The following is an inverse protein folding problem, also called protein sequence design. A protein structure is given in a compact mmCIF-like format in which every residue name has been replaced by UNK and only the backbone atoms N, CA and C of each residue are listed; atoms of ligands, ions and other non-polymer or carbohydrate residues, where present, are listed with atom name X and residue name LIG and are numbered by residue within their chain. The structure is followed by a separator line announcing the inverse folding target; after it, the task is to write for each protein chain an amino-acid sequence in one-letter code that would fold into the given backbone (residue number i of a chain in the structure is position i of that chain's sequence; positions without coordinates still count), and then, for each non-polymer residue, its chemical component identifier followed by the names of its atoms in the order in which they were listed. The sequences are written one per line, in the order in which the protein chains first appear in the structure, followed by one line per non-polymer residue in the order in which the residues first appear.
data_IF_854544315107
#
_entry.id   IF_854544315107
#
_cell.length_a   1.000
_cell.length_b   1.000
_cell.length_c   1.000
_cell.angle_alpha   90.00
_cell.angle_beta   90.00
_cell.angle_gamma   90.00
#
_symmetry.space_group_name_H-M   'P 1'
#
loop_
_entity.id
_entity.type
_entity.pdbx_description
1 polymer ?
#
# COMPACT_ATOMS: atom_id res chain seq x y z
N UNK A 1 -1.78 4.64 -20.08
CA UNK A 1 -0.35 5.24 -19.49
C UNK A 1 -1.19 7.00 -18.78
N UNK A 2 -2.35 7.38 -18.98
CA UNK A 2 -2.81 9.15 -18.43
C UNK A 2 -3.23 8.37 -17.08
N UNK A 3 -3.34 9.64 -16.30
CA UNK A 3 -3.87 8.76 -14.66
C UNK A 3 -2.93 8.84 -13.83
N UNK A 4 -1.48 9.57 -13.89
CA UNK A 4 -0.31 9.18 -13.30
C UNK A 4 0.09 10.04 -12.01
N UNK A 5 -1.01 11.12 -11.97
CA UNK A 5 -0.17 12.27 -10.89
C UNK A 5 0.11 12.34 -9.46
N UNK A 6 -0.63 10.57 -9.45
CA UNK A 6 -0.09 10.79 -7.82
C UNK A 6 0.05 9.28 -7.61
N UNK A 7 0.87 9.12 -6.40
CA UNK A 7 1.62 7.16 -6.74
C UNK A 7 0.35 6.56 -6.43
N UNK A 8 -0.70 6.69 -5.70
CA UNK A 8 -1.90 6.22 -5.64
C UNK A 8 -2.93 6.42 -6.46
N UNK A 9 -2.62 6.82 -7.88
CA UNK A 9 -3.87 7.01 -9.21
C UNK A 9 -3.67 5.48 -10.00
N UNK A 10 -4.81 5.70 -10.65
CA UNK A 10 -5.16 4.57 -11.32
C UNK A 10 -3.88 3.87 -12.00
N UNK A 11 -3.40 4.79 -13.29
CA UNK A 11 -2.58 4.60 -14.19
C UNK A 11 -1.20 4.44 -13.50
N UNK A 12 -0.95 4.92 -12.56
CA UNK A 12 -0.12 4.42 -11.51
C UNK A 12 0.12 2.85 -11.04
N UNK A 13 -0.87 2.35 -10.88
CA UNK A 13 -1.39 1.00 -10.25
C UNK A 13 -1.63 0.09 -11.57
N UNK A 14 -1.75 0.61 -12.68
CA UNK A 14 -2.07 -0.11 -13.93
C UNK A 14 -0.46 -0.79 -14.46
N UNK A 15 0.35 0.56 -14.43
CA UNK A 15 1.76 0.83 -14.98
C UNK A 15 2.72 0.36 -14.08
N UNK A 16 2.95 1.49 -13.57
CA UNK A 16 4.31 1.59 -12.73
C UNK A 16 4.46 0.55 -11.17
N UNK A 17 2.96 0.33 -10.95
CA UNK A 17 2.98 -0.50 -9.75
C UNK A 17 2.21 -1.76 -9.63
N UNK A 18 2.39 -2.45 -11.15
CA UNK A 18 1.78 -3.74 -11.62
C UNK A 18 2.23 -4.97 -10.82
N UNK A 19 3.32 -4.79 -10.53
CA UNK A 19 3.95 -5.99 -9.32
C UNK A 19 3.06 -6.22 -7.92
N UNK A 20 2.90 -5.43 -7.38
CA UNK A 20 1.89 -5.13 -6.63
C UNK A 20 1.01 -5.48 -6.55
N UNK A 21 0.42 -6.61 -5.41
CA UNK A 21 -0.87 -7.21 -5.16
C UNK A 21 -2.21 -6.17 -5.19
N UNK A 22 -2.25 -4.79 -4.55
CA UNK A 22 -2.91 -4.09 -4.70
C UNK A 22 -3.35 -3.18 -5.77
N UNK A 23 -2.50 -3.48 -6.72
CA UNK A 23 -2.23 -2.64 -8.06
C UNK A 23 -3.44 -3.72 -8.77
N UNK A 24 -3.20 -5.06 -9.02
CA UNK A 24 -4.04 -6.19 -9.44
C UNK A 24 -5.07 -6.14 -8.83
N UNK A 25 -5.66 -5.61 -7.63
CA UNK A 25 -6.71 -5.79 -7.00
C UNK A 25 -7.72 -4.53 -7.70
N UNK A 26 -7.45 -3.32 -7.77
CA UNK A 26 -7.53 -2.02 -8.51
C UNK A 26 -7.63 -2.50 -9.45
N UNK A 27 -7.01 -2.86 -10.41
CA UNK A 27 -7.19 -2.93 -11.97
C UNK A 27 -7.74 -3.78 -12.91
N UNK A 28 -7.60 -4.98 -11.80
CA UNK A 28 -8.06 -6.21 -12.43
C UNK A 28 -8.97 -7.18 -11.71
N UNK A 29 -9.28 -6.58 -9.74
CA UNK A 29 -10.24 -7.60 -9.54
C UNK A 29 -11.50 -6.71 -9.28
N UNK A 30 -11.71 -5.45 -8.72
CA UNK A 30 -12.59 -4.69 -8.70
C UNK A 30 -13.68 -4.53 -10.31
N UNK A 31 -12.80 -4.39 -10.99
CA UNK A 31 -13.96 -4.95 -12.41
C UNK A 31 -14.35 -6.06 -12.34
N UNK A 32 -13.97 -7.40 -12.33
CA UNK A 32 -14.34 -8.72 -12.75
C UNK A 32 -15.15 -8.60 -11.27
N UNK A 33 -15.25 -8.24 -10.28
CA UNK A 33 -16.19 -7.93 -9.02
C UNK A 33 -17.37 -7.53 -9.37
N UNK A 34 -17.34 -6.27 -9.82
CA UNK A 34 -18.57 -4.83 -10.44
C UNK A 34 -19.08 -5.60 -11.35
N UNK A 35 -18.20 -6.43 -12.50
CA UNK A 35 -19.02 -7.14 -13.74
C UNK A 35 -19.71 -8.24 -13.05
N UNK A 36 -18.92 -9.12 -12.09
CA UNK A 36 -20.00 -10.55 -11.76
C UNK A 36 -21.38 -9.92 -10.58
N UNK A 37 -21.02 -9.08 -10.13
CA UNK A 37 -22.28 -8.19 -9.31
C UNK A 37 -23.68 -8.35 -10.18
N UNK A 38 -23.18 -7.62 -11.05
CA UNK A 38 -24.04 -6.91 -12.20
C UNK A 38 -24.35 -7.97 -13.09
N UNK A 39 -23.92 -9.18 -13.29
CA UNK A 39 -24.47 -10.20 -13.45
C UNK A 39 -25.27 -10.94 -13.02
N UNK A 40 -25.05 -11.42 -11.48
CA UNK A 40 -26.05 -11.50 -10.65
C UNK A 40 -26.95 -11.08 -10.32
N UNK A 41 -26.76 -9.63 -10.12
CA UNK A 41 -28.60 -8.85 -10.12
C UNK A 41 -29.15 -9.06 -11.13
N UNK A 42 -28.59 -8.92 -12.65
CA UNK A 42 -29.59 -9.53 -13.13
C UNK A 42 -30.28 -10.74 -13.89
N UNK A 43 -29.55 -11.49 -13.51
CA UNK A 43 -29.78 -13.25 -13.76
C UNK A 43 -30.04 -14.10 -13.14
N UNK A 44 -29.85 -13.57 -11.33
CA UNK A 44 -29.44 -14.24 -10.13
C UNK A 44 -28.79 -16.05 -10.67
N UNK A 45 -29.07 -16.63 -9.46
CA UNK A 45 -28.81 -18.14 -9.65
C UNK A 45 -27.59 -18.41 -9.04
N UNK A 46 -26.89 -19.35 -8.62
CA UNK A 46 -25.87 -20.23 -8.35
C UNK A 46 -24.72 -19.70 -8.52
N UNK A 47 -24.81 -20.24 -10.44
CA UNK A 47 -23.33 -19.78 -10.83
C UNK A 47 -22.46 -18.76 -10.54
N UNK A 48 -23.61 -17.49 -10.88
CA UNK A 48 -23.14 -15.81 -10.79
C UNK A 48 -23.20 -15.36 -9.49
N UNK A 49 -23.54 -16.03 -8.60
CA UNK A 49 -23.42 -16.39 -7.16
C UNK A 49 -21.85 -16.33 -6.86
N UNK A 50 -21.36 -17.72 -7.31
CA UNK A 50 -20.25 -18.48 -7.57
C UNK A 50 -19.63 -17.55 -7.66
N UNK A 51 -19.41 -17.22 -9.16
CA UNK A 51 -18.42 -16.00 -9.48
C UNK A 51 -17.86 -14.85 -8.79
N UNK A 52 -19.27 -14.57 -8.29
CA UNK A 52 -19.15 -13.09 -7.54
C UNK A 52 -18.05 -13.36 -6.01
N UNK A 53 -18.47 -15.25 -5.57
CA UNK A 53 -18.15 -14.87 -4.56
C UNK A 53 -16.76 -15.35 -4.83
N UNK A 54 -16.07 -16.11 -5.59
CA UNK A 54 -15.30 -16.77 -6.04
C UNK A 54 -14.08 -15.43 -6.74
N UNK A 55 -14.65 -14.05 -7.29
CA UNK A 55 -14.15 -13.15 -7.25
C UNK A 55 -13.57 -12.02 -6.02
N UNK A 56 -14.55 -12.22 -5.32
CA UNK A 56 -13.94 -11.68 -3.96
C UNK A 56 -12.69 -12.48 -3.40
N UNK A 57 -12.78 -13.99 -2.55
CA UNK A 57 -11.59 -15.03 -2.44
C UNK A 57 -10.40 -14.49 -3.14
N UNK A 58 -10.72 -14.74 -4.59
CA UNK A 58 -9.66 -13.85 -5.51
C UNK A 58 -8.59 -12.89 -5.01
N UNK A 59 -9.77 -11.97 -5.34
CA UNK A 59 -9.49 -10.48 -4.43
C UNK A 59 -8.16 -10.31 -3.51
N UNK A 60 -8.86 -10.98 -2.55
CA UNK A 60 -7.86 -11.14 -0.81
C UNK A 60 -6.49 -11.77 -1.02
N UNK A 61 -6.61 -12.85 -2.24
CA UNK A 61 -5.25 -13.20 -2.41
C UNK A 61 -4.26 -12.64 -2.72
N UNK A 62 -4.55 -11.41 -3.39
CA UNK A 62 -3.70 -10.12 -3.97
C UNK A 62 -3.62 -8.98 -3.09
N UNK A 63 -4.36 -8.80 -1.58
CA UNK A 63 -4.67 -7.34 -1.13
C UNK A 63 -5.34 -8.07 0.48
N UNK A 64 -4.96 -7.47 1.29
CA UNK A 64 -5.96 -7.15 2.50
C UNK A 64 -6.46 -6.32 2.14
N UNK A 65 -6.63 -5.15 1.59
CA UNK A 65 -7.59 -4.22 1.09
C UNK A 65 -8.91 -4.81 0.63
N UNK A 66 -8.77 -5.84 0.14
CA UNK A 66 -10.29 -6.65 -0.32
C UNK A 66 -11.19 -6.72 0.62
N UNK A 67 -10.52 -7.01 1.73
CA UNK A 67 -11.29 -6.85 3.36
C UNK A 67 -12.84 -6.22 2.69
N UNK A 68 -12.42 -4.80 2.53
CA UNK A 68 -13.09 -3.67 2.42
C UNK A 68 -13.95 -3.32 0.90
N UNK A 69 -12.41 -3.28 0.10
CA UNK A 69 -12.59 -2.72 -1.14
C UNK A 69 -13.38 -4.06 -1.96
N UNK A 70 -13.38 -5.25 -1.89
CA UNK A 70 -14.51 -6.37 -2.61
C UNK A 70 -15.83 -6.49 -2.30
N UNK A 71 -16.57 -5.98 -0.55
CA UNK A 71 -17.62 -5.93 -0.32
C UNK A 71 -18.14 -4.65 -1.40
N UNK A 72 -17.83 -3.24 -1.03
CA UNK A 72 -17.79 -2.14 -1.80
C UNK A 72 -18.28 -2.32 -2.89
N UNK A 73 -17.11 -2.78 -3.43
CA UNK A 73 -17.23 -2.84 -5.15
C UNK A 73 -18.15 -3.57 -5.68
N UNK A 74 -18.62 -4.95 -4.93
CA UNK A 74 -19.89 -5.67 -5.07
C UNK A 74 -21.16 -5.34 -4.36
N UNK A 75 -21.07 -4.42 -3.62
CA UNK A 75 -22.47 -3.68 -3.52
C UNK A 75 -22.92 -2.84 -4.14
N UNK A 76 -22.02 -1.87 -4.94
CA UNK A 76 -22.30 -1.10 -5.93
C UNK A 76 -22.44 -1.72 -7.26
N UNK A 77 -22.18 -2.69 -7.43
CA UNK A 77 -22.24 -3.47 -8.42
C UNK A 77 -23.78 -4.19 -8.42
N UNK A 78 -23.92 -4.69 -7.17
CA UNK A 78 -25.50 -5.01 -7.32
C UNK A 78 -26.09 -3.52 -6.94
N UNK A 79 -26.15 -2.94 -6.23
CA UNK A 79 -27.03 -1.80 -6.11
C UNK A 79 -27.30 -0.81 -7.52
N UNK A 80 -26.93 -1.50 -9.04
CA UNK A 80 -26.58 -0.84 -9.72
C UNK A 80 -27.69 -1.72 -10.74
N UNK A 81 -27.98 -2.77 -10.57
CA UNK A 81 -29.03 -3.77 -11.02
C UNK A 81 -30.21 -4.09 -9.60
N UNK A 82 -30.71 -3.09 -8.92
CA UNK A 82 -31.45 -2.66 -7.75
C UNK A 82 -32.49 -2.02 -8.40
N UNK A 83 -33.79 -2.70 -8.30
CA UNK A 83 -35.33 -2.14 -8.50
C UNK A 83 -35.83 -2.36 -7.40
N UNK A 84 -37.17 -1.21 -7.06
CA UNK A 84 -38.54 -1.65 -6.23
C UNK A 84 -38.91 -2.67 -6.04
N UNK A 85 -38.47 -3.98 -6.26
CA UNK A 85 -39.22 -5.55 -6.61
C UNK A 85 -38.74 -6.37 -5.60
N UNK A 86 -39.50 -7.12 -5.05
CA UNK A 86 -38.74 -8.39 -4.16
C UNK A 86 -38.10 -9.31 -4.86
N UNK A 87 -37.95 -9.40 -5.99
CA UNK A 87 -37.07 -10.07 -6.63
C UNK A 87 -35.51 -10.03 -6.55
N UNK A 88 -34.99 -7.97 -7.21
CA UNK A 88 -34.23 -7.65 -7.08
C UNK A 88 -33.71 -7.32 -5.61
N UNK A 89 -34.88 -7.13 -4.76
CA UNK A 89 -33.96 -6.94 -2.99
C UNK A 89 -33.89 -8.01 -2.59
N UNK A 90 -34.36 -9.38 -3.01
CA UNK A 90 -33.56 -10.59 -2.66
C UNK A 90 -32.58 -10.51 -3.09
N UNK A 91 -32.37 -10.61 -4.49
CA UNK A 91 -30.74 -10.76 -5.29
C UNK A 91 -29.73 -10.01 -4.50
N UNK A 92 -30.21 -8.81 -4.18
CA UNK A 92 -29.41 -7.44 -3.72
C UNK A 92 -29.17 -7.96 -2.58
N UNK A 93 -29.76 -8.94 -1.52
CA UNK A 93 -29.61 -9.13 0.20
C UNK A 93 -28.91 -10.46 0.01
N UNK A 94 -29.29 -11.74 -0.91
CA UNK A 94 -28.82 -12.65 -1.33
C UNK A 94 -27.06 -12.39 -2.05
N UNK A 95 -27.09 -11.29 -2.47
CA UNK A 95 -25.62 -10.68 -3.68
C UNK A 95 -24.60 -10.20 -2.64
N UNK A 96 -24.95 -9.64 -1.29
CA UNK A 96 -24.34 -9.18 -0.14
C UNK A 96 -24.12 -10.37 0.88
N UNK A 97 -24.46 -11.50 0.59
CA UNK A 97 -24.43 -12.93 1.41
C UNK A 97 -23.13 -13.35 0.73
N UNK A 98 -22.74 -13.26 -0.10
CA UNK A 98 -21.26 -13.64 -1.10
C UNK A 98 -19.82 -13.04 -0.42
N UNK A 99 -20.20 -11.84 0.28
CA UNK A 99 -19.06 -11.20 0.82
C UNK A 99 -19.22 -11.74 2.01
N UNK A 100 -20.23 -12.59 2.83
CA UNK A 100 -20.04 -12.49 4.65
C UNK A 100 -19.33 -13.07 4.72
N UNK A 101 -18.12 -14.25 4.04
CA UNK A 101 -16.65 -14.79 4.21
C UNK A 101 -15.55 -13.85 4.87
N UNK A 102 -15.50 -12.57 3.93
CA UNK A 102 -15.16 -11.26 4.01
C UNK A 102 -14.76 -10.62 5.55
N UNK A 103 -16.32 -10.39 5.44
CA UNK A 103 -16.47 -9.66 7.10
C UNK A 103 -16.54 -10.71 8.09
N UNK A 104 -16.57 -12.48 8.05
CA UNK A 104 -15.62 -12.82 8.88
C UNK A 104 -14.55 -12.92 8.90
N UNK A 105 -13.87 -13.39 8.02
CA UNK A 105 -12.27 -12.96 7.55
C UNK A 105 -12.00 -11.27 8.79
N UNK A 106 -12.55 -10.17 8.23
CA UNK A 106 -12.42 -9.43 9.16
C UNK A 106 -12.15 -9.31 10.59
N UNK A 107 -13.61 -9.66 10.84
CA UNK A 107 -13.83 -10.36 12.75
C UNK A 107 -12.94 -11.42 13.25
N UNK A 108 -12.51 -11.94 12.49
CA UNK A 108 -11.74 -13.19 13.06
C UNK A 108 -9.96 -12.46 13.38
N UNK A 109 -9.74 -11.61 12.29
CA UNK A 109 -8.47 -10.70 12.33
C UNK A 109 -8.43 -9.79 13.42
N UNK A 110 -10.12 -9.20 13.66
CA UNK A 110 -10.16 -8.19 14.53
C UNK A 110 -9.77 -8.84 16.10
N UNK A 111 -10.51 -10.12 16.06
CA UNK A 111 -10.53 -10.76 17.34
C UNK A 111 -9.72 -11.58 17.53
N UNK A 112 -8.64 -11.52 17.06
CA UNK A 112 -7.01 -12.11 17.31
C UNK A 112 -6.16 -10.43 17.55
N UNK A 113 -6.52 -9.68 17.05
CA UNK A 113 -6.04 -8.66 17.64
C UNK A 113 -6.10 -7.83 18.59
N UNK A 114 -7.21 -8.17 18.85
CA UNK A 114 -8.14 -7.02 20.48
C UNK A 114 -6.80 -7.15 21.47
N UNK A 115 -5.55 -8.12 22.21
CA UNK A 115 -4.96 -8.23 22.77
C UNK A 115 -3.81 -6.95 22.32
N UNK A 116 -3.67 -6.71 21.24
CA UNK A 116 -2.66 -5.76 20.86
C UNK A 116 -3.37 -4.17 20.51
N UNK A 117 -3.71 -3.40 21.38
CA UNK A 117 -3.96 -1.79 21.41
C UNK A 117 -4.65 -1.52 19.50
N UNK A 118 -5.56 -2.14 19.29
CA UNK A 118 -6.14 -1.08 18.12
C UNK A 118 -5.93 0.30 18.02
N UNK A 119 -4.79 0.39 17.50
CA UNK A 119 -4.24 1.66 17.57
C UNK A 119 -5.30 2.32 16.76
N UNK A 120 -6.48 3.26 17.52
CA UNK A 120 -7.20 4.12 17.23
C UNK A 120 -6.54 5.40 16.88
N UNK A 121 -5.80 5.47 15.90
CA UNK A 121 -4.79 6.39 15.26
C UNK A 121 -5.25 7.81 14.86
N UNK A 122 -4.87 8.37 16.85
CA UNK A 122 -5.56 10.01 16.46
C UNK A 122 -4.95 11.11 15.69
N UNK A 123 -5.11 10.57 14.41
CA UNK A 123 -4.57 11.21 13.66
C UNK A 123 -6.38 11.32 13.03
N UNK A 124 -5.92 13.10 12.89
CA UNK A 124 -6.97 13.68 12.38
C UNK A 124 -7.79 13.56 10.80
N UNK A 125 -8.76 12.91 10.51
CA UNK A 125 -9.67 12.56 9.72
C UNK A 125 -9.36 13.57 7.95
N UNK A 126 -8.77 13.34 7.40
CA UNK A 126 -8.44 14.36 6.03
C UNK A 126 -9.23 14.61 5.73
N UNK A 127 -9.59 15.58 5.32
CA UNK A 127 -10.51 16.13 4.09
C UNK A 127 -11.05 15.33 2.73
N UNK A 128 -12.44 15.29 2.85
CA UNK A 128 -12.49 14.48 0.83
C UNK A 128 -11.87 14.76 0.03
N UNK A 129 -11.28 16.14 -0.03
CA UNK A 129 -10.62 16.93 -1.05
C UNK A 129 -9.26 16.62 -0.93
N UNK A 130 -8.61 16.45 0.19
CA UNK A 130 -7.25 15.87 0.51
C UNK A 130 -7.25 14.28 0.24
N UNK A 131 -8.31 13.43 0.57
CA UNK A 131 -8.55 12.11 -0.06
C UNK A 131 -8.53 11.78 -1.18
N UNK A 132 -8.92 12.65 -2.39
CA UNK A 132 -8.84 12.56 -3.27
C UNK A 132 -7.91 12.94 -4.30
N UNK A 133 -7.46 14.18 -3.76
CA UNK A 133 -5.96 14.70 -4.20
C UNK A 133 -4.98 13.96 -3.84
N UNK A 134 -4.80 13.63 -2.76
CA UNK A 134 -3.58 12.40 -2.88
C UNK A 134 -3.53 10.87 -3.02
N UNK A 135 -5.07 10.24 -3.97
CA UNK A 135 -5.44 9.17 -4.57
C UNK A 135 -5.52 9.22 -6.14
N UNK A 136 -6.05 10.71 -6.66
CA UNK A 136 -6.01 10.52 -7.71
C UNK A 136 -5.69 11.32 -8.96
N UNK A 137 -4.82 12.85 -7.63
CA UNK A 137 -4.73 14.06 -8.26
C UNK A 137 -5.06 15.28 -8.92
N UNK A 138 -5.08 16.41 -8.23
CA UNK A 138 -6.17 17.30 -8.81
C UNK A 138 -6.34 17.77 -10.06
N UNK A 139 -6.25 17.39 -10.99
CA UNK A 139 -6.71 17.38 -12.07
C UNK A 139 -7.26 16.02 -12.78
N UNK A 140 -7.09 15.12 -12.68
CA UNK A 140 -6.89 13.44 -12.60
C UNK A 140 -8.76 13.64 -11.57
N UNK A 141 -9.07 14.36 -10.47
CA UNK A 141 -10.36 14.24 -9.98
C UNK A 141 -10.98 15.36 -10.42
N UNK A 142 -10.71 16.30 -10.80
CA UNK A 142 -11.92 16.73 -11.80
C UNK A 142 -12.69 16.24 -12.44
N UNK A 143 -11.45 14.69 -13.38
CA UNK A 143 -12.09 14.46 -14.92
C UNK A 143 -12.47 13.49 -14.39
N UNK A 144 -12.43 12.48 -13.34
CA UNK A 144 -12.85 11.62 -12.75
C UNK A 144 -14.34 11.71 -12.28
N UNK A 145 -14.37 12.93 -11.51
CA UNK A 145 -16.01 12.92 -10.78
C UNK A 145 -16.68 13.89 -12.17
N UNK A 146 -16.50 14.27 -12.98
CA UNK A 146 -17.37 14.55 -14.36
C UNK A 146 -17.76 13.14 -15.27
N UNK A 147 -16.69 12.29 -15.37
CA UNK A 147 -17.08 10.60 -15.88
C UNK A 147 -17.79 10.20 -14.86
N UNK A 148 -18.02 9.84 -13.25
CA UNK A 148 -18.77 9.62 -12.40
C UNK A 148 -20.36 10.00 -12.29
N UNK A 149 -20.22 11.47 -12.91
CA UNK A 149 -21.38 12.04 -12.73
C UNK A 149 -22.17 11.78 -13.70
N UNK A 150 -21.43 12.11 -15.08
CA UNK A 150 -22.18 11.72 -16.61
C UNK A 150 -22.14 10.71 -17.17
N UNK A 151 -21.27 9.73 -16.68
CA UNK A 151 -21.36 8.54 -17.79
C UNK A 151 -22.07 7.42 -17.79
N UNK A 152 -23.40 7.39 -17.03
CA UNK A 152 -24.79 6.96 -17.44
C UNK A 152 -25.36 7.52 -18.59
N UNK A 153 -25.33 8.84 -18.71
CA UNK A 153 -26.26 9.26 -19.69
C UNK A 153 -25.82 9.00 -21.55
N UNK A 154 -24.57 8.81 -21.32
CA UNK A 154 -24.06 8.06 -22.69
C UNK A 154 -24.58 6.14 -22.63
N UNK A 155 -25.10 5.73 -21.36
CA UNK A 155 -25.25 4.07 -21.79
C UNK A 155 -26.90 3.73 -22.14
N UNK A 156 -26.67 3.35 -23.74
CA UNK A 156 -28.29 3.14 -23.98
C UNK A 156 -29.03 2.21 -23.54
N UNK A 157 -28.45 1.12 -22.67
CA UNK A 157 -29.13 -0.22 -21.47
C UNK A 157 -29.52 0.74 -20.26
N UNK A 158 -31.14 0.91 -20.01
CA UNK A 158 -31.31 1.26 -18.82
C UNK A 158 -30.91 0.94 -17.62
N UNK A 159 -30.64 -0.19 -17.83
CA UNK A 159 -30.11 -1.02 -16.49
C UNK A 159 -28.23 -0.90 -16.27
N UNK A 160 -27.52 -0.61 -17.05
CA UNK A 160 -26.45 -0.05 -17.01
C UNK A 160 -25.87 1.18 -16.74
N UNK A 161 -27.00 1.91 -17.17
CA UNK A 161 -27.11 3.43 -17.22
C UNK A 161 -27.69 3.20 -14.96
N UNK A 162 -28.56 2.99 -14.85
CA UNK A 162 -28.76 3.08 -13.75
C UNK A 162 -27.32 1.87 -12.59
N UNK A 163 -26.69 1.29 -12.83
CA UNK A 163 -25.53 1.03 -12.37
C UNK A 163 -24.25 2.38 -12.40
N UNK A 164 -24.10 2.56 -13.12
CA UNK A 164 -23.11 4.20 -13.02
C UNK A 164 -24.01 4.97 -12.74
N UNK A 165 -24.89 5.25 -12.25
CA UNK A 165 -25.78 6.74 -11.85
C UNK A 165 -25.75 6.03 -10.20
N UNK A 166 -26.39 4.97 -9.50
CA UNK A 166 -26.90 4.27 -8.29
C UNK A 166 -25.04 4.71 -8.04
N UNK A 167 -24.63 3.69 -8.34
CA UNK A 167 -23.26 3.08 -8.16
C UNK A 167 -22.69 4.41 -7.26
N UNK A 168 -22.58 5.82 -8.81
CA UNK A 168 -21.59 6.78 -8.42
C UNK A 168 -22.52 7.48 -6.99
N UNK A 169 -23.99 8.03 -7.13
CA UNK A 169 -24.66 8.07 -6.13
C UNK A 169 -24.42 7.58 -4.70
N UNK A 170 -24.68 6.23 -4.86
CA UNK A 170 -24.19 5.63 -3.34
C UNK A 170 -22.68 5.85 -2.99
N UNK A 171 -21.74 5.81 -3.95
CA UNK A 171 -20.09 6.50 -3.47
C UNK A 171 -20.15 7.45 -3.25
N UNK A 172 -20.64 8.52 -3.92
CA UNK A 172 -20.60 10.20 -3.69
C UNK A 172 -21.39 10.22 -1.46
N UNK A 173 -22.43 9.48 -1.74
CA UNK A 173 -23.18 9.85 -0.56
C UNK A 173 -22.48 8.75 0.81
N UNK A 174 -21.56 7.69 0.25
CA UNK A 174 -21.16 6.80 1.75
C UNK A 174 -19.56 6.68 1.75
N UNK A 175 -18.90 7.07 0.56
CA UNK A 175 -17.67 7.41 0.59
C UNK A 175 -16.89 9.10 0.22
N UNK A 176 -17.95 9.63 -0.70
CA UNK A 176 -17.47 11.07 -0.48
C UNK A 176 -17.61 12.00 0.19
N UNK A 177 -19.08 11.53 1.17
CA UNK A 177 -19.29 12.62 1.65
C UNK A 177 -19.35 12.77 3.44
N UNK A 178 -19.00 14.31 3.38
CA UNK A 178 -17.95 14.89 4.82
C UNK A 178 -18.55 14.22 6.25
N UNK A 179 -20.15 14.10 5.99
CA UNK A 179 -21.09 13.38 7.22
C UNK A 179 -20.66 11.99 7.61
N UNK A 180 -20.56 11.06 6.24
CA UNK A 180 -20.36 9.43 6.02
C UNK A 180 -18.53 9.02 6.54
N UNK A 181 -17.95 10.19 5.70
CA UNK A 181 -16.55 9.65 5.96
C UNK A 181 -16.04 9.14 6.84
N UNK A 182 -16.09 10.27 8.02
CA UNK A 182 -15.80 9.52 9.83
C UNK A 182 -16.61 8.42 10.11
N UNK A 183 -17.34 8.05 10.14
CA UNK A 183 -18.39 7.27 10.46
C UNK A 183 -17.51 5.72 9.81
N UNK A 184 -17.82 5.80 8.45
CA UNK A 184 -16.79 4.48 7.36
C UNK A 184 -15.70 4.53 8.10
N UNK A 185 -15.04 5.49 8.31
CA UNK A 185 -13.20 5.17 8.43
C UNK A 185 -13.51 4.79 9.87
N UNK A 186 -13.77 5.17 10.93
CA UNK A 186 -14.42 4.85 12.01
C UNK A 186 -14.29 2.93 12.73
N UNK A 187 -15.55 2.53 11.53
CA UNK A 187 -16.13 1.69 12.11
C UNK A 187 -15.72 0.52 11.04
N UNK A 188 -15.25 0.66 9.79
CA UNK A 188 -15.36 -0.59 8.77
C UNK A 188 -13.86 -0.42 8.09
N UNK A 189 -13.03 0.82 8.16
CA UNK A 189 -11.79 0.42 6.94
C UNK A 189 -10.49 1.37 7.79
N UNK A 190 -10.82 1.96 8.54
CA UNK A 190 -9.61 2.39 9.44
C UNK A 190 -9.18 3.51 8.94
N UNK A 191 -8.72 4.81 9.28
CA UNK A 191 -8.59 6.48 8.69
C UNK A 191 -7.66 6.16 7.58
N UNK A 192 -6.40 5.49 8.20
CA UNK A 192 -4.86 5.36 7.39
C UNK A 192 -5.29 4.53 5.94
N UNK A 193 -6.30 4.21 5.92
CA UNK A 193 -6.54 3.04 4.83
C UNK A 193 -8.00 3.71 3.93
N UNK A 194 -8.67 4.26 4.89
CA UNK A 194 -9.63 5.17 4.49
C UNK A 194 -10.13 5.21 3.06
N UNK A 195 -8.63 6.04 2.32
CA UNK A 195 -8.88 6.33 0.77
C UNK A 195 -8.31 5.32 -0.12
N UNK A 196 -8.51 3.82 0.55
CA UNK A 196 -8.14 2.85 -0.53
C UNK A 196 -9.69 2.56 -1.05
N UNK A 197 -11.06 2.85 -0.10
CA UNK A 197 -12.77 3.02 -0.52
C UNK A 197 -12.45 2.97 -1.65
N UNK A 198 -11.80 4.72 -2.00
CA UNK A 198 -12.09 5.37 -3.19
C UNK A 198 -11.35 4.09 -4.37
N UNK A 199 -11.05 2.84 -4.63
CA UNK A 199 -10.77 2.05 -5.45
C UNK A 199 -12.32 0.77 -5.49
N UNK A 200 -13.63 1.03 -4.87
CA UNK A 200 -14.44 0.74 -5.14
C UNK A 200 -15.03 -0.14 -6.06
N UNK A 201 -14.77 1.88 -7.01
CA UNK A 201 -15.20 2.24 -8.46
C UNK A 201 -14.21 2.12 -9.29
N UNK A 202 -14.87 1.35 -10.56
CA UNK A 202 -13.56 1.23 -11.78
C UNK A 202 -13.86 2.50 -12.19
N UNK A 203 -13.37 3.51 -11.64
CA UNK A 203 -13.21 5.25 -12.62
C UNK A 203 -12.69 5.44 -14.18
N UNK A 204 -12.05 4.73 -14.45
CA UNK A 204 -11.37 4.72 -15.62
C UNK A 204 -12.09 4.00 -16.48
N UNK A 205 -13.40 3.17 -16.18
CA UNK A 205 -14.21 2.61 -17.14
C UNK A 205 -15.15 3.21 -17.04
N UNK A 206 -15.61 4.04 -16.27
CA UNK A 206 -16.87 5.20 -16.49
C UNK A 206 -16.31 6.41 -17.24
N UNK A 207 -15.01 6.84 -17.39
CA UNK A 207 -14.34 8.21 -18.21
C UNK A 207 -13.72 7.21 -19.24
N UNK A 208 -14.03 6.09 -19.55
CA UNK A 208 -14.29 5.16 -20.69
C UNK A 208 -15.62 5.28 -21.61
N UNK A 209 -16.32 5.15 -21.03
CA UNK A 209 -17.63 4.83 -21.59
C UNK A 209 -18.28 6.71 -21.17
N UNK A 210 -18.04 7.64 -20.98
CA UNK A 210 -17.98 9.15 -20.94
C UNK A 210 -17.06 9.52 -22.37
N UNK A 211 -16.00 8.94 -22.62
CA UNK A 211 -15.22 9.41 -23.92
C UNK A 211 -15.66 8.42 -25.37
N UNK A 212 -16.15 7.47 -25.11
CA UNK A 212 -16.84 6.51 -26.00
C UNK A 212 -18.46 7.11 -26.79
N UNK A 213 -19.10 7.41 -25.46
CA UNK A 213 -20.34 8.29 -25.93
C UNK A 213 -20.16 9.63 -26.38
N UNK A 214 -19.62 10.52 -26.27
CA UNK A 214 -19.16 11.47 -26.82
C UNK A 214 -18.65 11.56 -28.00
N UNK A 215 -17.78 10.47 -28.10
CA UNK A 215 -17.42 9.82 -30.00
C UNK A 215 -18.65 9.72 -31.06
N UNK A 216 -19.54 8.70 -30.15
CA UNK A 216 -20.43 8.26 -30.63
C UNK A 216 -21.59 9.15 -31.55
N UNK A 217 -21.92 9.76 -30.51
CA UNK A 217 -23.48 10.92 -30.64
C UNK A 217 -22.40 12.20 -31.44
N UNK A 218 -21.53 12.60 -32.03
CA UNK A 218 -20.28 13.21 -32.81
C UNK A 218 -20.73 12.79 -34.20
N UNK A 219 -20.07 11.39 -34.23
CA UNK A 219 -20.49 10.46 -35.58
C UNK A 219 -21.90 10.78 -35.94
N UNK A 220 -22.77 10.37 -35.56
CA UNK A 220 -24.30 10.74 -35.69
C UNK A 220 -24.40 11.91 -36.37
N UNK A 221 -23.64 12.77 -36.13
CA UNK A 221 -24.19 14.32 -36.95
C UNK A 221 -23.51 14.60 -38.14
N UNK A 222 -22.29 14.04 -38.36
CA UNK A 222 -21.38 14.52 -39.53
C UNK A 222 -20.01 13.74 -39.20
N UNK A 223 -20.00 13.61 -40.46
CA UNK A 223 -18.44 12.49 -40.58
C UNK A 223 -17.41 13.80 -39.99
N UNK A 224 -17.46 14.22 -40.39
CA UNK A 224 -16.33 15.43 -40.09
C UNK A 224 -16.38 16.55 -38.76
N UNK A 225 -17.55 16.01 -38.20
CA UNK A 225 -17.53 16.69 -36.59
C UNK A 225 -16.76 15.31 -36.31
N UNK A 226 -17.07 14.33 -36.17
CA UNK A 226 -16.65 12.87 -35.53
C UNK A 226 -14.47 13.10 -36.06
N UNK A 227 -14.43 13.27 -36.86
CA UNK A 227 -12.83 13.58 -37.65
C UNK A 227 -12.69 14.69 -36.71
N UNK A 228 -13.33 15.39 -36.27
CA UNK A 228 -12.39 16.88 -35.46
C UNK A 228 -12.64 16.52 -34.09
N UNK A 229 -13.67 15.55 -33.49
CA UNK A 229 -13.61 15.31 -32.51
C UNK A 229 -12.99 13.83 -32.10
N UNK A 230 -12.56 13.03 -32.71
CA UNK A 230 -10.91 12.39 -33.00
C UNK A 230 -9.91 12.74 -32.82
N UNK A 231 -9.68 13.66 -33.49
CA UNK A 231 -8.97 14.72 -33.35
C UNK A 231 -8.34 15.41 -32.12
N UNK A 232 -9.48 16.17 -31.69
CA UNK A 232 -9.40 16.57 -30.58
C UNK A 232 -9.71 16.15 -29.30
N UNK A 233 -10.01 14.72 -29.50
CA UNK A 233 -9.65 13.64 -27.80
C UNK A 233 -8.30 13.31 -28.07
N UNK A 234 -8.11 13.11 -29.02
CA UNK A 234 -6.59 12.28 -29.55
C UNK A 234 -5.17 13.40 -29.05
N UNK A 235 -5.58 14.95 -30.11
CA UNK A 235 -4.83 15.74 -28.68
C UNK A 235 -4.67 16.16 -27.40
N UNK A 236 -5.94 16.00 -26.92
CA UNK A 236 -6.59 16.36 -25.19
C UNK A 236 -5.42 14.90 -24.60
N UNK A 237 -5.50 13.79 -24.86
CA UNK A 237 -5.20 12.68 -24.66
C UNK A 237 -3.63 12.76 -24.54
N UNK A 238 -3.33 13.12 -25.55
CA UNK A 238 -1.74 12.93 -26.01
C UNK A 238 -1.31 14.31 -24.86
N UNK A 239 -1.70 15.32 -24.74
CA UNK A 239 -1.52 16.61 -23.95
C UNK A 239 -1.39 16.26 -22.09
N UNK A 240 -2.45 15.49 -21.93
CA UNK A 240 -2.80 14.87 -21.08
C UNK A 240 -1.81 14.10 -20.76
N UNK A 241 -1.38 12.72 -21.58
CA UNK A 241 -0.40 11.87 -20.94
C UNK A 241 1.04 12.49 -20.84
N UNK A 242 1.49 13.34 -21.36
CA UNK A 242 1.89 13.98 -21.27
C UNK A 242 2.95 15.21 -19.88
N UNK A 243 1.39 15.37 -19.34
CA UNK A 243 1.25 16.19 -18.42
C UNK A 243 1.25 15.37 -16.86
N UNK A 244 0.18 14.28 -17.54
CA UNK A 244 -0.33 13.48 -15.82
C UNK A 244 -0.47 12.31 -16.26
N UNK A 245 0.52 11.64 -16.64
CA UNK A 245 1.00 10.64 -17.49
C UNK A 245 1.83 10.03 -16.53
N UNK A 246 1.79 8.52 -16.56
CA UNK A 246 2.52 7.58 -15.82
C UNK A 246 3.83 7.83 -16.00
N UNK A 247 4.16 8.07 -17.46
CA UNK A 247 5.66 8.66 -17.87
C UNK A 247 6.31 9.46 -17.52
N UNK A 248 5.80 10.32 -16.43
CA UNK A 248 6.42 11.84 -16.30
C UNK A 248 7.43 11.44 -15.38
N UNK A 249 8.52 11.76 -15.29
CA UNK A 249 9.79 12.24 -14.64
C UNK A 249 9.56 12.33 -13.04
N UNK A 250 8.45 12.72 -12.35
CA UNK A 250 8.21 12.72 -11.24
C UNK A 250 7.86 11.28 -10.29
N UNK A 251 6.98 10.44 -11.82
CA UNK A 251 7.13 9.26 -11.53
C UNK A 251 8.61 8.71 -10.89
N UNK A 252 9.45 8.71 -11.65
CA UNK A 252 10.69 7.79 -11.78
C UNK A 252 10.98 6.87 -12.81
N UNK A 253 10.32 6.45 -13.40
CA UNK A 253 10.02 5.38 -14.21
C UNK A 253 10.87 4.97 -15.29
N UNK A 254 11.74 3.84 -15.13
CA UNK A 254 12.42 3.45 -16.10
C UNK A 254 12.40 2.39 -16.85
N UNK A 255 12.56 2.52 -18.49
CA UNK A 255 12.05 1.54 -19.17
C UNK A 255 13.85 0.63 -19.48
N UNK A 256 13.45 -0.51 -19.43
CA UNK A 256 14.53 -1.76 -19.68
C UNK A 256 13.86 -3.05 -19.22
N UNK A 257 15.10 -3.74 -19.59
CA UNK A 257 15.06 -4.94 -19.28
C UNK A 257 14.50 -5.91 -17.73
N UNK A 258 13.54 -6.55 -17.66
CA UNK A 258 13.15 -6.73 -16.19
C UNK A 258 14.36 -6.85 -15.10
N UNK A 259 14.17 -6.24 -13.76
CA UNK A 259 15.77 -6.39 -13.21
C UNK A 259 14.83 -5.93 -11.54
N UNK A 260 15.91 -6.25 -11.13
CA UNK A 260 15.41 -5.88 -9.13
C UNK A 260 15.10 -4.26 -9.57
N UNK A 261 14.41 -4.12 -8.56
CA UNK A 261 13.34 -2.55 -8.63
C UNK A 261 14.31 -2.31 -6.61
N UNK A 262 15.70 -2.18 -6.86
CA UNK A 262 16.74 -1.99 -5.44
C UNK A 262 17.14 -0.82 -5.87
N UNK A 263 18.29 -0.29 -4.89
CA UNK A 263 19.20 0.54 -5.05
C UNK A 263 20.17 -0.48 -5.22
N UNK A 264 20.93 0.04 -5.95
CA UNK A 264 22.00 -1.44 -6.31
C UNK A 264 23.15 -1.44 -5.31
N UNK A 265 23.51 -0.04 -4.89
CA UNK A 265 24.79 -0.34 -3.36
C UNK A 265 24.14 -0.77 -2.56
N UNK A 266 23.31 -0.13 -1.80
CA UNK A 266 22.62 -0.99 -0.71
C UNK A 266 21.76 -1.83 -0.81
N UNK A 267 21.60 -2.28 -1.18
CA UNK A 267 21.12 -3.99 -2.20
C UNK A 267 22.22 -5.06 -1.86
N UNK A 268 23.24 -4.89 -2.49
CA UNK A 268 24.54 -5.16 -3.18
C UNK A 268 25.25 -5.63 -1.00
N UNK A 269 25.04 -4.37 -0.41
CA UNK A 269 26.04 -4.38 0.74
C UNK A 269 25.07 -5.04 1.34
N UNK A 270 23.84 -5.03 1.79
CA UNK A 270 23.13 -5.85 2.32
C UNK A 270 23.05 -7.43 1.81
N UNK A 271 22.99 -7.84 0.63
CA UNK A 271 23.05 -9.16 -0.31
C UNK A 271 24.42 -9.84 0.44
N UNK A 272 25.30 -8.95 0.53
CA UNK A 272 26.99 -9.14 0.94
C UNK A 272 26.74 -9.52 2.72
N UNK A 273 26.06 -8.65 3.23
CA UNK A 273 25.88 -8.99 4.93
C UNK A 273 25.13 -10.03 5.19
N UNK A 274 24.05 -10.20 4.44
CA UNK A 274 23.38 -11.88 4.55
C UNK A 274 24.04 -13.12 4.44
N UNK A 275 25.19 -12.57 2.97
CA UNK A 275 26.29 -13.85 2.81
C UNK A 275 27.19 -14.51 3.58
N UNK A 276 27.60 -13.00 4.16
CA UNK A 276 29.21 -12.92 5.20
C UNK A 276 29.23 -13.02 6.75
N UNK A 277 27.97 -12.62 7.10
CA UNK A 277 27.43 -12.78 8.69
C UNK A 277 26.42 -13.89 9.19
N UNK A 278 26.60 -14.32 10.43
CA UNK A 278 26.44 -15.30 11.00
C UNK A 278 24.71 -14.95 10.99
N UNK A 279 23.92 -15.93 11.33
CA UNK A 279 22.46 -15.86 12.09
C UNK A 279 22.31 -15.29 13.03
N UNK A 280 23.05 -15.59 14.00
CA UNK A 280 23.39 -15.22 15.36
C UNK A 280 23.50 -13.89 16.02
N UNK A 281 24.38 -13.22 14.52
CA UNK A 281 24.54 -12.12 14.99
C UNK A 281 23.61 -10.70 14.59
N UNK A 282 23.57 -9.59 15.79
CA UNK A 282 22.79 -8.40 15.69
C UNK A 282 23.31 -7.62 15.35
N UNK A 283 22.59 -6.66 13.87
CA UNK A 283 23.17 -5.52 12.97
C UNK A 283 22.58 -4.49 13.77
N UNK A 284 23.23 -3.73 13.66
CA UNK A 284 23.19 -2.19 13.23
C UNK A 284 22.97 -1.71 11.85
N UNK A 285 22.46 -0.99 11.18
CA UNK A 285 23.17 -0.38 10.32
C UNK A 285 21.72 0.61 9.93
N UNK A 286 22.00 2.06 9.10
CA UNK A 286 21.45 2.85 8.07
C UNK A 286 20.10 2.13 7.85
N UNK A 287 18.90 2.97 7.94
CA UNK A 287 17.86 2.65 7.03
C UNK A 287 18.35 2.22 6.13
N UNK A 288 18.59 2.57 4.79
CA UNK A 288 18.73 2.82 3.42
C UNK A 288 19.48 1.05 3.29
N UNK A 289 20.53 0.40 4.21
CA UNK A 289 20.83 -1.05 4.17
C UNK A 289 19.56 -1.88 4.70
N UNK A 290 19.21 -1.29 6.10
CA UNK A 290 18.74 -2.26 6.58
C UNK A 290 17.00 -2.80 6.48
N UNK A 291 16.59 -1.65 5.39
CA UNK A 291 15.24 -2.22 4.63
C UNK A 291 15.50 -3.51 3.65
N UNK A 292 16.76 -3.85 3.23
CA UNK A 292 16.69 -5.03 2.40
C UNK A 292 16.87 -6.16 3.17
N UNK A 293 17.23 -5.99 4.19
CA UNK A 293 17.75 -7.61 4.73
C UNK A 293 16.63 -8.65 5.29
N UNK A 294 15.30 -8.02 5.21
CA UNK A 294 14.29 -8.81 5.62
C UNK A 294 13.84 -9.80 4.39
N UNK A 295 14.19 -9.49 3.26
CA UNK A 295 14.38 -9.41 1.88
C UNK A 295 14.91 -10.98 1.33
N UNK A 296 16.08 -11.11 2.18
CA UNK A 296 17.13 -12.78 2.41
C UNK A 296 16.31 -13.66 3.19
N UNK A 297 16.62 -15.18 2.92
CA UNK A 297 16.03 -16.09 3.86
C UNK A 297 16.67 -15.89 5.21
N UNK A 298 17.92 -15.65 5.04
CA UNK A 298 19.05 -16.19 5.85
C UNK A 298 19.93 -14.57 6.25
N UNK A 299 19.23 -14.38 7.22
CA UNK A 299 20.13 -12.79 7.77
C UNK A 299 20.56 -12.60 9.19
N UNK A 300 21.39 -12.13 9.98
CA UNK A 300 21.45 -11.56 10.47
C UNK A 300 20.02 -10.75 11.59
N UNK A 301 20.06 -10.83 12.88
CA UNK A 301 18.91 -10.37 13.70
C UNK A 301 19.12 -8.63 13.75
N UNK A 302 18.17 -8.19 13.03
CA UNK A 302 18.48 -6.85 12.82
C UNK A 302 17.55 -5.22 14.17
N UNK A 303 18.39 -4.65 14.49
CA UNK A 303 18.69 -3.91 15.65
C UNK A 303 16.94 -3.32 15.49
N UNK A 304 16.88 -2.63 13.97
CA UNK A 304 15.89 -2.09 13.32
C UNK A 304 15.71 -2.19 11.70
N UNK A 305 14.39 -2.35 11.39
CA UNK A 305 14.18 -2.15 9.56
C UNK A 305 13.91 -0.73 9.81
N UNK A 306 13.42 -0.57 9.75
CA UNK A 306 12.62 0.92 9.72
C UNK A 306 12.14 2.05 10.86
N UNK A 307 12.23 2.76 11.02
CA UNK A 307 11.73 3.80 12.17
C UNK A 307 10.11 3.61 12.12
N UNK A 308 9.31 3.39 11.61
CA UNK A 308 7.88 3.25 11.13
C UNK A 308 7.36 2.25 11.84
N UNK A 309 8.49 0.94 11.96
CA UNK A 309 8.42 -0.53 12.62
C UNK A 309 8.75 -0.45 14.13
N UNK A 310 9.46 0.35 14.49
CA UNK A 310 10.48 0.10 16.01
C UNK A 310 9.51 0.29 17.01
N UNK A 311 8.23 1.38 16.47
CA UNK A 311 7.28 1.54 17.89
C UNK A 311 6.09 0.34 17.84
N UNK A 312 6.46 -0.48 16.88
CA UNK A 312 4.83 -1.33 16.78
C UNK A 312 5.82 -2.88 17.65
N UNK A 313 7.54 -3.06 17.71
CA UNK A 313 8.09 -3.82 17.83
C UNK A 313 8.54 -3.75 19.41
N UNK A 314 8.70 -2.71 19.79
CA UNK A 314 9.38 -2.02 21.23
C UNK A 314 9.15 -1.14 21.99
N UNK A 315 8.94 -0.92 22.79
CA UNK A 315 8.49 0.31 24.10
C UNK A 315 9.21 1.46 23.18
N UNK A 316 8.39 2.59 23.23
CA UNK A 316 8.38 4.40 22.85
C UNK A 316 10.00 4.88 23.63
N UNK A 317 10.61 4.12 24.20
CA UNK A 317 11.69 4.28 24.34
C UNK A 317 12.98 4.38 23.70
N UNK A 318 12.89 2.59 23.87
CA UNK A 318 13.52 1.48 23.41
C UNK A 318 13.81 1.53 21.54
N UNK A 319 12.54 2.19 21.12
CA UNK A 319 11.91 2.41 19.59
C UNK A 319 13.03 3.77 19.33
N UNK A 320 12.76 4.61 20.19
CA UNK A 320 13.73 6.02 20.17
C UNK A 320 15.13 6.01 20.12
N UNK A 321 15.40 5.49 21.03
CA UNK A 321 17.19 4.90 21.72
C UNK A 321 17.81 3.99 20.19
N UNK A 322 16.89 2.33 19.51
CA UNK A 322 17.42 2.49 18.34
C UNK A 322 16.85 3.38 17.02
N UNK A 323 16.22 3.89 16.94
CA UNK A 323 16.05 4.79 15.80
C UNK A 323 17.31 6.32 16.06
N UNK A 324 17.57 6.84 16.93
CA UNK A 324 19.09 7.33 17.46
C UNK A 324 20.41 6.62 16.43
N UNK A 325 20.43 5.49 17.31
CA UNK A 325 21.13 4.32 16.66
C UNK A 325 21.65 4.35 15.28
N UNK A 326 20.88 3.92 14.44
CA UNK A 326 20.25 4.08 13.16
C UNK A 326 20.22 5.43 12.47
N UNK A 327 19.63 6.46 12.68
CA UNK A 327 20.36 7.89 12.14
C UNK A 327 21.59 8.00 12.70
N UNK A 328 22.33 7.43 13.60
CA UNK A 328 23.58 8.14 14.20
C UNK A 328 24.82 6.93 13.32
N UNK A 329 24.62 5.98 12.56
CA UNK A 329 25.85 5.45 11.70
C UNK A 329 25.14 6.25 10.08
N UNK A 330 24.07 6.68 10.42
CA UNK A 330 23.39 7.32 9.18
C UNK A 330 24.23 8.42 8.75
N UNK A 331 25.05 9.01 9.57
CA UNK A 331 25.36 10.22 9.88
C UNK A 331 24.47 11.38 10.20
N UNK A 332 23.38 11.01 10.07
CA UNK A 332 21.99 12.12 10.70
C UNK A 332 21.63 12.36 11.55
N UNK A 333 22.06 11.78 12.78
CA UNK A 333 22.23 12.95 13.78
C UNK A 333 23.33 12.14 14.90
N UNK A 334 24.17 13.12 15.87
CA UNK A 334 25.13 12.88 16.82
C UNK A 334 24.51 13.28 18.13
N UNK A 335 24.32 12.37 19.51
CA UNK A 335 24.06 12.61 20.33
C UNK A 335 25.39 13.59 21.35
N UNK A 336 25.34 13.94 22.58
CA UNK A 336 26.27 14.62 23.23
C UNK A 336 26.78 13.16 23.43
N UNK A 337 28.17 13.30 23.63
CA UNK A 337 29.12 12.59 24.35
C UNK A 337 28.86 11.00 23.21
N UNK A 338 28.39 11.11 21.90
CA UNK A 338 28.65 9.95 21.19
C UNK A 338 29.23 8.99 20.98
N UNK A 339 30.39 8.74 21.59
CA UNK A 339 31.62 8.16 21.50
C UNK A 339 31.09 6.87 22.92
N UNK A 340 30.88 7.70 23.64
CA UNK A 340 30.26 6.85 25.13
C UNK A 340 29.00 6.44 24.90
N UNK A 341 28.25 6.89 24.34
CA UNK A 341 27.00 6.91 24.15
C UNK A 341 26.59 5.35 23.23
N UNK A 342 27.72 5.37 21.99
CA UNK A 342 27.47 4.31 21.22
C UNK A 342 28.42 3.07 21.75
N UNK A 343 29.58 2.86 22.44
CA UNK A 343 30.21 2.30 23.08
C UNK A 343 29.24 1.00 23.79
N UNK A 344 28.08 1.95 24.80
CA UNK A 344 27.09 1.80 25.78
C UNK A 344 26.37 0.89 24.84
N UNK A 345 25.62 1.14 23.99
CA UNK A 345 24.42 0.83 22.89
C UNK A 345 25.54 -0.75 22.50
N UNK A 346 26.68 -0.38 21.73
CA UNK A 346 27.16 -1.51 21.31
C UNK A 346 27.44 -3.22 22.03
N UNK A 347 27.22 -2.48 23.79
CA UNK A 347 27.18 -3.98 24.54
C UNK A 347 25.89 -4.19 24.87
N UNK A 348 24.78 -2.78 25.16
CA UNK A 348 23.47 -3.21 25.78
C UNK A 348 22.70 -4.20 24.42
N UNK A 349 22.55 -3.79 23.57
CA UNK A 349 21.90 -4.48 22.36
C UNK A 349 23.02 -5.81 21.78
N UNK A 350 24.20 -6.42 22.20
CA UNK A 350 24.72 -7.58 21.92
C UNK A 350 25.41 -7.57 20.53
N UNK A 351 25.36 -5.97 19.96
CA UNK A 351 25.89 -5.74 18.36
C UNK A 351 27.40 -6.47 18.19
N UNK A 352 26.87 -7.46 17.11
CA UNK A 352 27.83 -7.66 16.54
C UNK A 352 28.48 -7.49 15.37
N UNK A 353 27.35 -7.07 14.30
CA UNK A 353 27.48 -6.15 13.36
C UNK A 353 27.34 -4.96 13.14
N UNK A 354 28.18 -3.98 12.56
CA UNK A 354 27.71 -2.01 12.43
C UNK A 354 27.97 -1.92 10.85
N UNK A 355 27.09 -1.44 10.09
CA UNK A 355 27.32 -0.90 9.41
C UNK A 355 27.21 0.67 9.06
N UNK A 356 28.23 1.52 8.88
CA UNK A 356 28.59 2.25 8.52
C UNK A 356 28.09 3.40 7.28
N UNK A 357 27.30 4.78 7.58
CA UNK A 357 28.20 5.01 5.66
C UNK A 357 29.21 6.17 5.85
N UNK A 358 29.82 5.69 4.81
CA UNK A 358 31.46 6.14 4.44
C UNK A 358 31.66 7.86 5.02
N UNK A 359 30.36 8.29 3.81
CA UNK A 359 30.25 10.15 4.27
C UNK A 359 29.60 10.40 5.35
N UNK A 360 29.74 9.77 6.46
CA UNK A 360 29.37 10.21 7.89
C UNK A 360 29.72 11.44 8.11
N UNK A 361 29.57 12.42 8.47
CA UNK A 361 30.74 13.45 8.89
C UNK A 361 31.42 13.30 10.17
N UNK A 362 30.58 12.40 11.20
CA UNK A 362 31.73 12.17 12.53
C UNK A 362 32.32 10.18 12.25
N UNK A 363 32.27 10.16 11.47
CA UNK A 363 32.80 8.55 10.62
C UNK A 363 34.06 8.14 11.21
N UNK A 364 35.24 9.22 11.81
CA UNK A 364 36.29 8.89 12.70
C UNK A 364 36.01 8.61 13.75
N UNK A 365 34.82 9.17 14.04
CA UNK A 365 34.93 9.08 16.00
C UNK A 365 33.99 7.42 16.02
N UNK A 366 33.20 6.85 15.07
CA UNK A 366 32.77 5.60 15.03
C UNK A 366 33.84 4.83 14.79
N UNK A 367 34.50 5.23 13.86
CA UNK A 367 35.87 4.18 13.49
C UNK A 367 36.67 4.21 14.60
N UNK A 368 36.96 4.96 15.43
CA UNK A 368 37.76 4.89 16.55
C UNK A 368 37.14 4.47 17.67
N UNK A 369 36.09 4.36 18.11
CA UNK A 369 35.15 2.95 19.14
C UNK A 369 35.27 1.89 18.37
N UNK A 370 35.08 1.53 17.01
CA UNK A 370 34.93 0.22 17.00
C UNK A 370 36.41 -0.37 16.81
N UNK A 371 37.32 -0.08 16.62
CA UNK A 371 38.68 -0.09 16.36
C UNK A 371 39.03 -0.40 17.96
N UNK A 372 38.98 -0.10 18.92
CA UNK A 372 39.57 0.48 20.10
C UNK A 372 38.46 -0.99 21.01
N UNK A 373 37.38 -1.37 20.49
CA UNK A 373 36.68 -2.72 20.95
C UNK A 373 36.97 -3.71 20.17
N UNK A 374 38.01 -3.87 19.60
CA UNK A 374 38.90 -5.01 18.98
C UNK A 374 37.98 -5.53 17.33
N UNK A 375 36.63 -4.22 17.03
CA UNK A 375 36.16 -4.46 15.89
C UNK A 375 37.03 -4.56 14.48
N UNK A 376 36.76 -5.35 13.47
CA UNK A 376 37.77 -5.83 12.29
C UNK A 376 36.38 -5.08 11.01
N UNK A 377 37.39 -4.18 10.25
CA UNK A 377 36.60 -3.30 9.01
C UNK A 377 36.42 -4.64 8.07
N UNK A 378 35.70 -5.77 7.60
CA UNK A 378 34.87 -6.76 6.61
C UNK A 378 34.91 -6.26 5.09
N UNK A 379 34.48 -4.97 5.21
CA UNK A 379 33.94 -4.28 3.94
C UNK A 379 34.23 -2.29 3.45
N UNK A 380 34.35 -2.20 2.51
CA UNK A 380 34.66 -0.89 2.67
C UNK A 380 33.99 -0.26 0.76
N UNK A 381 33.59 1.13 0.86
CA UNK A 381 33.25 1.14 -0.31
C UNK A 381 31.94 2.55 0.14
N UNK A 382 30.74 2.69 -0.60
CA UNK A 382 29.79 3.95 0.04
C UNK A 382 29.16 3.36 1.24
N UNK A 383 29.60 2.13 1.95
CA UNK A 383 29.20 1.90 3.37
C UNK A 383 30.66 0.81 4.09
N UNK A 384 30.61 1.21 5.35
CA UNK A 384 31.57 0.57 5.73
C UNK A 384 31.21 -0.53 6.74
N UNK A 385 31.55 -2.11 6.60
CA UNK A 385 30.82 -3.30 7.57
C UNK A 385 31.67 -3.51 8.31
N UNK A 386 31.46 -3.28 9.85
CA UNK A 386 32.37 -3.76 10.69
C UNK A 386 31.86 -4.54 11.55
N UNK A 387 32.72 -5.91 11.97
CA UNK A 387 32.22 -7.17 12.32
C UNK A 387 33.26 -7.31 13.66
N UNK A 388 32.71 -7.65 14.90
CA UNK A 388 33.22 -8.07 16.26
C UNK A 388 33.76 -9.50 16.07
N UNK A 389 35.19 -9.91 16.13
CA UNK A 389 35.78 -11.26 16.41
C UNK A 389 35.15 -12.23 17.00
N UNK A 390 34.66 -13.67 16.99
CA UNK A 390 33.73 -14.19 17.71
C UNK A 390 33.81 -15.06 18.87
N UNK A 391 36.04 -14.48 19.08
CA UNK A 391 36.42 -15.35 20.52
C UNK A 391 35.70 -14.51 22.00
N UNK A 392 35.27 -13.05 21.69
CA UNK A 392 34.77 -12.68 22.77
C UNK A 392 32.70 -12.84 23.25
N UNK A 393 32.90 -13.26 22.09
CA UNK A 393 31.06 -13.80 22.34
C UNK A 393 30.49 -14.52 22.99
N UNK A 394 31.63 -15.61 23.20
CA UNK A 394 30.88 -17.15 24.24
C UNK A 394 31.02 -16.73 25.24
N UNK A 395 31.39 -15.73 26.05
CA UNK A 395 31.91 -15.15 27.74
C UNK A 395 30.20 -14.52 28.21
N UNK A 396 29.49 -13.96 27.47
CA UNK A 396 28.33 -13.25 28.23
C UNK A 396 26.71 -14.37 27.80
N UNK A 397 27.11 -15.11 28.30
CA UNK A 397 25.86 -16.40 28.10
C UNK A 397 26.06 -16.83 29.57
N UNK A 398 25.52 -15.73 30.21
CA UNK A 398 24.89 -15.76 31.81
C UNK A 398 23.90 -14.78 32.22
N UNK A 399 22.64 -15.66 32.16
CA UNK A 399 21.44 -15.05 32.61
C UNK A 399 20.39 -15.19 31.47
N UNK A 400 20.01 -15.79 30.88
CA UNK A 400 19.00 -15.49 30.04
C UNK A 400 17.60 -15.84 31.09
N UNK A 401 16.92 -14.88 31.47
CA UNK A 401 15.98 -14.57 32.12
C UNK A 401 14.52 -15.43 31.59
N UNK A 402 14.18 -16.76 32.74
CA UNK A 402 13.13 -17.27 31.78
C UNK A 402 12.18 -16.25 30.88
N UNK A 403 12.01 -16.40 29.62
CA UNK A 403 10.46 -15.48 29.48
C UNK A 403 9.02 -16.34 30.57
N UNK A 404 9.00 -15.13 30.89
CA UNK A 404 7.88 -15.44 31.95
C UNK A 404 6.72 -16.05 30.89
N UNK A 405 6.27 -17.01 31.30
CA UNK A 405 4.91 -18.05 31.05
C UNK A 405 4.01 -16.80 30.71
N UNK A 406 3.63 -16.64 29.78
CA UNK A 406 2.47 -15.95 29.57
C UNK A 406 1.26 -16.66 29.83
N UNK A 407 0.82 -16.82 31.20
CA UNK A 407 -0.35 -17.57 31.82
C UNK A 407 -1.84 -17.39 30.40
N UNK A 408 -2.29 -17.84 29.72
CA UNK A 408 -3.50 -17.70 29.06
C UNK A 408 -4.41 -18.37 30.74
N UNK A 409 -5.47 -17.14 30.92
CA UNK A 409 -6.83 -17.58 31.67
C UNK A 409 -7.42 -18.26 30.68
N UNK A 410 -7.53 -19.45 31.20
CA UNK A 410 -8.68 -20.36 30.42
C UNK A 410 -10.23 -19.08 30.92
N UNK A 411 -10.43 -19.01 30.20
CA UNK A 411 -12.60 -18.30 29.88
C UNK A 411 -12.21 -18.44 28.22
#
# INVERSE_FOLDING_TARGET
MALGEMHRAYGNFAFVRLFQGKAILVTGMVPVIAGSALRFARHGGLRHWLMLFAAQIAALGFSASALFVAPAAAALGLAGGWSMNTTSSRRFVVGILASAYVFGAGWAMASVTHGGQALVSSSPMPGVQQILDDTWGWWSTRLLLVALLAAWAFVANPVRARYLSAGAFFFLLAVLNPYTVRVVADHFVGIRTYWRLTWALPLPFFLALLLDGVVERASMRSRVLAACAWVALAGCAIAFCWRFGTLRNANSVTLGLPGLKVEPVEYQVAAKIATDVPEEGVLLAPEAVSIWLPGFVVHPELLGVRPLYLTRAFSTQDAAQRNSLMRYVAGRYRPPDSAAWFTAALRQYGLTVVVLVHSAPWRGEMENVLERHGWRRLLSGAYDTWMKSGRDAGTAGGTAGEPSQISVPAG
#
